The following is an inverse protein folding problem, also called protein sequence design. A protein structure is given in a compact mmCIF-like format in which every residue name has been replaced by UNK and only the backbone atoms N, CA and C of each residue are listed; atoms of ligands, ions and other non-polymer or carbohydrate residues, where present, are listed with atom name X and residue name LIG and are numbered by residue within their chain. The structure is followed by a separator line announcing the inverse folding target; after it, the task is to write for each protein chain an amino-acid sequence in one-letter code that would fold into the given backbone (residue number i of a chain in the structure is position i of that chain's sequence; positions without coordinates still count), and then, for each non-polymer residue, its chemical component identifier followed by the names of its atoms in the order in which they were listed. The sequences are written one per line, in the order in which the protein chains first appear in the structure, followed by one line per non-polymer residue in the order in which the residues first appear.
data_IF_474480511297
#
_entry.id   IF_474480511297
#
_cell.length_a   1.000
_cell.length_b   1.000
_cell.length_c   1.000
_cell.angle_alpha   90.00
_cell.angle_beta   90.00
_cell.angle_gamma   90.00
#
_symmetry.space_group_name_H-M   'P 1'
#
loop_
_entity.id
_entity.type
_entity.pdbx_description
1 polymer ?
#
# COMPACT_ATOMS: atom_id res chain seq x y z
N UNK A 1 -10.06 -13.19 28.04
CA UNK A 1 -10.99 -13.31 27.07
C UNK A 1 -9.56 -12.62 25.81
N UNK A 2 -9.56 -14.00 25.08
CA UNK A 2 -8.80 -13.76 23.64
C UNK A 2 -9.77 -12.61 22.98
N UNK A 3 -9.02 -11.22 22.78
CA UNK A 3 -9.29 -10.40 21.62
C UNK A 3 -9.52 -11.03 20.44
N UNK A 4 -10.77 -11.26 19.81
CA UNK A 4 -10.46 -11.76 18.30
C UNK A 4 -9.73 -10.76 17.38
N UNK A 5 -8.70 -10.75 17.11
CA UNK A 5 -8.34 -10.03 16.00
C UNK A 5 -9.06 -10.03 15.27
N UNK A 6 -9.53 -8.78 14.38
CA UNK A 6 -10.20 -9.05 13.06
C UNK A 6 -8.64 -8.76 11.86
N UNK A 7 -8.51 -9.86 11.22
CA UNK A 7 -7.81 -9.68 9.82
C UNK A 7 -9.00 -9.24 8.50
N UNK A 8 -7.97 -8.47 8.30
CA UNK A 8 -8.30 -7.38 6.96
C UNK A 8 -7.33 -8.32 5.75
N UNK A 9 -8.49 -9.18 4.56
CA UNK A 9 -8.02 -9.80 3.62
C UNK A 9 -8.38 -8.17 2.64
N UNK A 10 -7.50 -7.84 1.89
CA UNK A 10 -6.64 -7.18 1.15
C UNK A 10 -6.32 -7.94 -0.52
N UNK A 11 -7.10 -7.77 -1.21
CA UNK A 11 -6.76 -8.26 -2.66
C UNK A 11 -6.31 -6.76 -3.61
N UNK A 12 -5.50 -7.45 -4.47
CA UNK A 12 -4.85 -6.78 -5.44
C UNK A 12 -6.04 -6.40 -6.49
N UNK A 13 -6.19 -5.33 -7.15
CA UNK A 13 -6.71 -4.62 -8.39
C UNK A 13 -6.03 -4.21 -9.63
N UNK A 14 -6.35 -4.55 -10.60
CA UNK A 14 -5.52 -3.80 -11.93
C UNK A 14 -6.51 -3.21 -12.27
N UNK A 15 -7.83 -2.96 -12.36
CA UNK A 15 -8.99 -1.79 -12.79
C UNK A 15 -10.07 -1.98 -11.72
N UNK A 16 -10.89 -0.78 -12.30
CA UNK A 16 -12.32 -0.92 -11.57
C UNK A 16 -12.82 -1.88 -11.09
N UNK A 17 -13.23 -2.70 -12.93
CA UNK A 17 -13.94 -4.18 -12.52
C UNK A 17 -12.97 -4.92 -11.70
N UNK A 18 -11.64 -5.38 -11.64
CA UNK A 18 -11.03 -6.24 -10.99
C UNK A 18 -11.52 -5.94 -9.31
N UNK A 19 -11.58 -4.67 -8.85
CA UNK A 19 -11.59 -4.07 -7.71
C UNK A 19 -12.88 -4.38 -7.55
N UNK A 20 -13.96 -4.29 -7.88
CA UNK A 20 -15.71 -4.56 -7.71
C UNK A 20 -15.48 -6.38 -7.51
N UNK A 21 -14.92 -6.75 -8.58
CA UNK A 21 -14.77 -8.31 -8.26
C UNK A 21 -14.51 -8.71 -6.80
N UNK A 22 -13.35 -8.25 -6.49
CA UNK A 22 -12.67 -8.31 -5.42
C UNK A 22 -14.00 -8.29 -4.04
N UNK A 23 -14.05 -6.99 -4.35
CA UNK A 23 -15.38 -6.88 -3.12
C UNK A 23 -16.14 -7.92 -2.79
N UNK A 24 -17.09 -8.42 -4.13
CA UNK A 24 -18.02 -8.98 -4.27
C UNK A 24 -17.65 -10.09 -3.69
N UNK A 25 -16.61 -11.28 -3.79
CA UNK A 25 -16.22 -11.86 -3.66
C UNK A 25 -15.39 -11.91 -2.17
N UNK A 26 -15.76 -11.00 -1.20
CA UNK A 26 -14.82 -10.84 0.35
C UNK A 26 -13.94 -10.33 0.74
N UNK A 27 -13.26 -9.27 -0.43
CA UNK A 27 -12.32 -8.65 0.36
C UNK A 27 -12.36 -7.15 1.33
N UNK A 28 -11.93 -7.50 2.29
CA UNK A 28 -12.36 -6.40 3.12
C UNK A 28 -12.02 -5.03 2.82
N UNK A 29 -10.24 -5.10 2.00
CA UNK A 29 -10.17 -3.87 1.02
C UNK A 29 -9.28 -4.10 0.05
N UNK A 30 -9.17 -3.40 -0.78
CA UNK A 30 -8.85 -3.76 -2.61
C UNK A 30 -7.23 -2.59 -2.10
N UNK A 31 -6.28 -2.73 -2.87
CA UNK A 31 -5.56 -1.49 -3.44
C UNK A 31 -5.32 -1.87 -4.96
N UNK A 32 -5.42 -0.68 -5.75
CA UNK A 32 -5.06 -0.10 -7.36
C UNK A 32 -4.22 0.77 -7.13
N UNK A 33 -3.54 0.74 -8.33
CA UNK A 33 -2.61 1.74 -8.66
C UNK A 33 -3.09 2.65 -8.74
N UNK A 34 -2.26 4.02 -8.42
CA UNK A 34 -2.75 5.31 -8.88
C UNK A 34 -2.45 5.54 -10.49
N UNK A 35 -3.27 6.68 -11.28
CA UNK A 35 -3.04 7.19 -12.25
C UNK A 35 -1.31 7.33 -12.79
N UNK A 36 -1.00 7.60 -11.59
CA UNK A 36 0.86 7.87 -12.22
C UNK A 36 1.36 7.07 -10.91
N UNK A 37 2.77 6.96 -11.03
CA UNK A 37 3.67 6.95 -10.18
C UNK A 37 3.10 5.60 -9.08
N UNK A 38 2.60 4.63 -10.04
CA UNK A 38 2.20 3.52 -9.24
C UNK A 38 3.64 2.64 -9.75
N UNK A 39 4.16 1.26 -9.08
CA UNK A 39 5.12 0.60 -9.63
C UNK A 39 4.91 0.03 -10.74
N UNK A 40 3.48 -0.63 -11.04
CA UNK A 40 3.17 -1.05 -11.76
C UNK A 40 2.59 -0.15 -13.28
N UNK A 41 3.28 0.19 -14.44
CA UNK A 41 2.79 1.17 -15.38
C UNK A 41 1.97 0.92 -15.99
N UNK A 42 1.78 -0.41 -16.27
CA UNK A 42 0.61 -0.82 -17.21
C UNK A 42 -0.85 -0.73 -16.92
N UNK A 43 -1.20 -0.25 -15.90
CA UNK A 43 -1.97 0.02 -15.28
C UNK A 43 -2.67 1.43 -14.95
N UNK A 44 -3.08 1.99 -16.22
CA UNK A 44 -3.76 3.26 -16.01
C UNK A 44 -4.83 3.59 -15.42
N UNK A 45 -5.05 3.53 -14.52
CA UNK A 45 -6.32 3.81 -13.87
C UNK A 45 -6.80 5.59 -13.47
N UNK A 46 -7.60 5.94 -14.43
CA UNK A 46 -8.22 7.34 -13.61
C UNK A 46 -8.65 7.40 -12.31
N UNK A 47 -8.23 9.18 -11.78
CA UNK A 47 -9.48 9.41 -10.94
C UNK A 47 -10.63 8.69 -10.95
N UNK A 48 -11.53 9.03 -11.99
CA UNK A 48 -12.92 8.93 -12.22
C UNK A 48 -13.29 7.26 -11.50
N UNK A 49 -12.46 6.44 -12.37
CA UNK A 49 -12.36 4.71 -11.78
C UNK A 49 -12.30 4.70 -10.79
N UNK A 50 -11.36 5.57 -10.09
CA UNK A 50 -11.09 5.16 -8.26
C UNK A 50 -12.39 5.62 -7.35
N UNK A 51 -12.39 6.93 -7.88
CA UNK A 51 -13.50 7.77 -6.90
C UNK A 51 -14.81 6.82 -7.00
N UNK A 52 -15.28 6.03 -8.43
CA UNK A 52 -16.51 4.92 -8.45
C UNK A 52 -16.17 3.82 -8.01
N UNK A 53 -14.65 3.44 -7.46
CA UNK A 53 -14.17 1.85 -7.14
C UNK A 53 -14.36 2.38 -5.14
N UNK A 54 -14.46 3.49 -4.54
CA UNK A 54 -14.31 3.59 -4.10
C UNK A 54 -15.92 4.01 -3.46
N UNK A 55 -16.51 4.83 -4.41
CA UNK A 55 -18.49 4.74 -3.95
C UNK A 55 -18.67 3.68 -3.76
N UNK A 56 -18.33 2.23 -4.56
CA UNK A 56 -18.98 1.04 -4.40
C UNK A 56 -18.41 -0.08 -3.31
N UNK A 57 -17.13 0.88 -2.63
CA UNK A 57 -16.48 -0.07 -1.50
C UNK A 57 -17.05 0.13 -0.60
N UNK A 58 -17.16 1.60 -0.35
CA UNK A 58 -18.00 1.99 0.99
C UNK A 58 -19.32 1.51 1.25
N UNK A 59 -20.05 1.08 0.04
CA UNK A 59 -21.55 0.56 0.06
C UNK A 59 -21.54 -0.74 1.30
N UNK A 60 -20.22 -1.70 0.98
CA UNK A 60 -19.97 -2.85 2.01
C UNK A 60 -19.14 -2.73 3.01
N UNK A 61 -18.52 -1.87 3.39
CA UNK A 61 -17.98 -1.69 4.37
C UNK A 61 -16.63 -1.58 3.85
N UNK A 62 -15.82 -2.19 2.86
CA UNK A 62 -14.28 -2.60 2.09
C UNK A 62 -13.74 -1.08 1.84
N UNK A 63 -12.31 -1.05 1.92
CA UNK A 63 -11.33 0.07 2.10
C UNK A 63 -10.86 0.12 0.64
N UNK A 64 -10.66 1.13 0.04
CA UNK A 64 -9.45 1.07 -1.29
C UNK A 64 -8.42 1.62 -0.64
N UNK A 65 -7.31 1.26 -0.82
CA UNK A 65 -5.84 1.64 -0.89
C UNK A 65 -5.27 1.89 -2.22
N UNK A 66 -4.30 3.34 -2.23
CA UNK A 66 -3.96 3.86 -3.48
C UNK A 66 -2.65 3.43 -3.41
N UNK A 67 -1.61 2.68 -4.53
CA UNK A 67 -0.45 3.12 -4.19
C UNK A 67 0.65 3.77 -4.91
N UNK A 68 1.15 4.83 -4.38
CA UNK A 68 2.11 5.66 -4.53
C UNK A 68 3.34 5.50 -4.73
N UNK A 69 3.85 3.64 -5.34
CA UNK A 69 4.78 3.18 -4.65
C UNK A 69 6.06 3.26 -5.82
N UNK A 70 6.48 4.64 -6.05
CA UNK A 70 7.88 4.60 -6.70
C UNK A 70 8.65 5.88 -6.50
N UNK A 71 9.94 5.67 -6.48
CA UNK A 71 10.85 6.49 -6.36
C UNK A 71 10.26 7.64 -7.05
N UNK A 72 10.15 8.84 -6.07
CA UNK A 72 9.71 10.33 -6.87
C UNK A 72 11.16 11.08 -7.15
N UNK A 73 10.90 11.68 -8.50
CA UNK A 73 11.86 13.01 -8.97
C UNK A 73 11.47 14.52 -8.62
N UNK A 74 12.56 15.40 -8.02
CA UNK A 74 12.19 16.63 -7.09
C UNK A 74 10.95 17.01 -8.31
N UNK A 75 11.53 17.04 -9.46
CA UNK A 75 10.34 17.66 -10.72
C UNK A 75 8.99 17.65 -10.33
N UNK A 76 8.57 15.60 -9.98
CA UNK A 76 7.18 14.88 -9.98
C UNK A 76 6.70 15.24 -8.74
N UNK A 77 7.16 16.24 -7.31
CA UNK A 77 7.19 16.34 -6.11
C UNK A 77 5.87 16.99 -6.33
N UNK A 78 5.49 17.80 -6.76
CA UNK A 78 4.48 19.33 -6.98
C UNK A 78 3.16 18.28 -7.53
N UNK A 79 2.90 17.73 -8.63
CA UNK A 79 2.34 16.73 -9.31
C UNK A 79 1.83 15.74 -8.68
N UNK A 80 2.51 14.99 -7.93
CA UNK A 80 2.37 13.78 -6.55
C UNK A 80 0.98 14.25 -5.64
N UNK A 81 1.60 15.57 -4.86
CA UNK A 81 1.09 16.49 -3.89
C UNK A 81 -0.56 16.65 -4.78
N UNK A 82 -0.68 16.90 -5.32
CA UNK A 82 -2.06 17.68 -6.22
C UNK A 82 -2.85 16.19 -6.24
N UNK A 83 -2.19 15.32 -6.49
CA UNK A 83 -2.54 13.89 -7.08
C UNK A 83 -3.27 13.15 -5.93
N UNK A 84 -2.71 13.68 -4.60
CA UNK A 84 -2.74 12.84 -3.42
C UNK A 84 -3.91 13.54 -2.68
N UNK A 85 -4.16 14.62 -3.12
CA UNK A 85 -5.36 15.68 -2.64
C UNK A 85 -6.24 15.41 -3.62
N UNK A 86 -6.16 14.77 -4.59
CA UNK A 86 -7.47 14.61 -5.15
C UNK A 86 -7.82 13.31 -5.14
N UNK A 87 -7.11 12.16 -4.68
CA UNK A 87 -7.85 10.95 -3.93
C UNK A 87 -7.88 11.39 -3.00
N UNK A 88 -7.64 11.89 -1.97
CA UNK A 88 -8.11 12.15 -0.43
C UNK A 88 -9.55 12.77 -0.78
N UNK A 89 -9.47 13.91 -1.70
CA UNK A 89 -11.18 13.94 -1.69
C UNK A 89 -12.16 13.10 -2.44
N UNK A 90 -11.34 12.14 -3.38
CA UNK A 90 -12.16 11.04 -3.92
C UNK A 90 -12.56 9.91 -2.71
N UNK A 91 -12.06 9.84 -1.47
CA UNK A 91 -12.45 9.28 -0.11
C UNK A 91 -11.73 8.28 -0.78
N UNK A 92 -10.75 8.25 -0.88
CA UNK A 92 -9.23 7.03 -1.03
C UNK A 92 -9.31 7.19 1.10
N UNK A 93 -9.05 5.75 1.35
CA UNK A 93 -9.27 5.48 2.99
C UNK A 93 -7.18 5.23 3.27
N UNK A 94 -6.22 4.89 2.28
CA UNK A 94 -4.67 5.03 2.64
C UNK A 94 -4.20 5.15 1.53
N UNK A 95 -3.34 5.71 1.30
CA UNK A 95 -2.28 5.58 0.44
C UNK A 95 -0.83 3.92 0.82
N UNK A 96 -0.04 3.44 -0.19
CA UNK A 96 0.90 2.42 0.07
C UNK A 96 1.69 3.20 -0.93
N UNK A 97 2.83 3.46 0.07
CA UNK A 97 3.91 4.41 -0.35
C UNK A 97 5.27 4.20 -0.22
N UNK A 98 6.03 4.48 -1.07
CA UNK A 98 7.64 3.63 -1.14
C UNK A 98 8.75 5.09 -0.83
N UNK A 99 8.38 6.14 -1.37
CA UNK A 99 9.13 7.09 -1.28
C UNK A 99 9.23 8.06 0.11
N UNK A 100 10.45 8.11 0.85
CA UNK A 100 10.07 8.87 2.29
C UNK A 100 9.81 10.30 2.10
N UNK A 101 10.00 10.93 0.64
CA UNK A 101 10.01 12.07 0.24
C UNK A 101 8.28 12.66 -0.08
N UNK A 102 7.86 11.52 0.38
CA UNK A 102 6.19 12.15 0.53
C UNK A 102 6.27 12.90 1.89
N UNK A 103 6.46 12.55 2.92
CA UNK A 103 6.56 12.53 3.86
C UNK A 103 6.43 14.16 4.83
N UNK A 104 7.63 14.74 3.13
CA UNK A 104 7.80 16.23 3.44
C UNK A 104 6.76 17.30 2.68
N UNK A 105 5.79 16.66 2.04
CA UNK A 105 5.14 16.97 1.21
C UNK A 105 3.82 17.82 1.94
N UNK A 106 3.18 18.79 1.65
CA UNK A 106 1.63 19.62 2.20
C UNK A 106 0.64 18.64 2.19
N UNK A 107 0.53 17.06 2.96
CA UNK A 107 -0.44 16.02 2.92
C UNK A 107 -1.66 16.32 3.40
N UNK A 108 -3.00 16.14 2.64
CA UNK A 108 -4.27 16.19 3.61
C UNK A 108 -3.85 14.63 4.87
N UNK A 109 -5.01 14.86 5.89
CA UNK A 109 -5.03 13.91 6.63
C UNK A 109 -5.09 12.69 6.12
N UNK A 110 -4.60 11.51 5.75
CA UNK A 110 -4.54 10.34 4.67
C UNK A 110 -3.75 9.45 5.12
N UNK A 111 -4.23 8.52 6.38
CA UNK A 111 -3.08 7.64 6.43
C UNK A 111 -2.12 6.78 5.51
N UNK A 112 -1.11 6.64 5.67
CA UNK A 112 0.38 5.87 4.80
C UNK A 112 0.14 4.33 5.32
N UNK A 113 0.59 3.89 4.79
CA UNK A 113 1.16 2.56 4.32
C UNK A 113 2.43 2.39 4.06
N UNK A 114 3.52 1.63 4.66
CA UNK A 114 4.66 1.42 4.14
C UNK A 114 4.90 0.41 2.78
N UNK A 115 4.69 0.81 1.87
CA UNK A 115 5.01 -0.31 0.62
C UNK A 115 6.30 -1.12 0.99
N UNK A 116 6.11 -2.45 0.38
CA UNK A 116 7.08 -3.51 0.43
C UNK A 116 7.72 -3.50 -0.16
N UNK A 117 7.99 -1.87 -1.03
CA UNK A 117 9.41 -1.27 -1.95
C UNK A 117 10.15 -0.56 -0.83
N UNK A 118 9.88 -0.75 0.37
CA UNK A 118 10.71 0.18 1.36
C UNK A 118 11.42 -0.66 2.08
N UNK A 119 11.86 -2.68 1.97
CA UNK A 119 12.84 -3.12 2.64
C UNK A 119 12.27 -3.92 3.70
N UNK A 120 10.82 -3.66 3.90
CA UNK A 120 10.37 -4.04 5.58
C UNK A 120 10.55 -4.97 5.88
N UNK A 121 12.01 -5.72 6.69
CA UNK A 121 12.72 -7.20 6.88
C UNK A 121 12.69 -7.04 8.64
N UNK A 122 13.13 -5.67 9.09
CA UNK A 122 13.63 -5.68 10.66
C UNK A 122 12.50 -4.71 11.58
N UNK A 123 12.71 -5.16 12.77
CA UNK A 123 12.04 -4.40 13.83
C UNK A 123 12.51 -2.87 13.86
N UNK A 124 13.50 -2.85 13.80
CA UNK A 124 14.44 -1.63 13.59
C UNK A 124 13.59 -0.60 12.52
N UNK A 125 13.50 -1.03 11.38
CA UNK A 125 12.96 -0.23 10.08
C UNK A 125 11.13 -0.14 10.31
N UNK A 126 10.78 -1.13 11.27
CA UNK A 126 9.53 -0.97 11.16
C UNK A 126 8.64 0.32 12.14
N UNK A 127 9.75 -0.05 13.18
CA UNK A 127 9.63 1.08 14.48
C UNK A 127 9.72 2.52 13.87
N UNK A 128 10.98 2.94 12.84
CA UNK A 128 11.09 4.06 12.02
C UNK A 128 10.01 4.28 11.61
N UNK A 129 9.42 3.22 10.47
CA UNK A 129 8.65 3.82 9.90
C UNK A 129 7.39 4.23 10.19
N UNK A 130 6.93 3.38 12.24
CA UNK A 130 5.69 3.91 12.84
C UNK A 130 6.05 5.48 13.76
N UNK A 131 7.18 5.64 14.14
CA UNK A 131 7.54 6.43 14.57
C UNK A 131 7.94 7.85 13.62
N UNK A 132 7.85 7.71 12.52
CA UNK A 132 7.75 8.82 10.93
C UNK A 132 6.51 8.76 10.26
N UNK A 133 5.69 7.92 11.25
CA UNK A 133 3.51 8.18 11.11
C UNK A 133 3.37 7.33 10.18
N UNK A 134 3.59 6.20 9.78
CA UNK A 134 3.37 5.27 9.26
C UNK A 134 2.03 4.58 9.51
N UNK A 135 1.06 4.58 9.29
CA UNK A 135 -0.22 3.56 10.13
C UNK A 135 -0.32 2.09 9.82
N UNK A 136 0.41 1.51 8.80
CA UNK A 136 0.48 0.11 8.64
C UNK A 136 1.82 -0.35 7.85
N UNK A 137 2.41 -1.52 8.07
CA UNK A 137 3.76 -1.65 7.04
C UNK A 137 3.62 -3.13 6.33
N UNK A 138 3.84 -2.72 5.24
CA UNK A 138 3.69 -3.97 4.07
C UNK A 138 5.09 -5.07 4.63
N UNK A 139 5.15 -6.00 5.16
CA UNK A 139 6.75 -6.58 5.62
C UNK A 139 7.10 -7.39 3.54
N UNK A 140 8.39 -7.33 4.17
CA UNK A 140 9.28 -8.15 2.65
C UNK A 140 8.51 -9.59 2.54
N UNK A 141 7.93 -10.04 1.20
CA UNK A 141 7.57 -11.32 1.04
C UNK A 141 8.65 -12.71 1.74
N UNK A 142 10.05 -12.43 1.88
CA UNK A 142 11.11 -13.31 1.76
C UNK A 142 11.25 -13.52 3.19
N UNK A 143 10.01 -12.91 4.10
CA UNK A 143 10.68 -13.00 5.56
C UNK A 143 9.62 -14.66 6.11
N UNK A 144 10.46 -15.61 6.86
CA UNK A 144 9.71 -16.00 7.74
C UNK A 144 8.48 -16.27 8.69
N UNK A 145 7.66 -16.86 9.27
CA UNK A 145 6.59 -16.49 10.05
C UNK A 145 7.56 -16.17 11.72
N UNK A 146 8.64 -17.10 11.51
CA UNK A 146 9.63 -16.52 12.65
C UNK A 146 9.84 -15.47 13.24
N UNK A 147 10.54 -14.87 11.61
CA UNK A 147 10.69 -13.19 11.72
C UNK A 147 9.57 -12.72 11.81
N UNK A 148 8.34 -12.42 10.94
CA UNK A 148 7.22 -11.97 11.32
C UNK A 148 6.70 -11.89 12.83
N UNK A 149 7.06 -12.89 13.71
CA UNK A 149 6.14 -12.79 14.55
C UNK A 149 7.22 -12.08 15.81
N UNK A 150 8.26 -12.17 15.36
CA UNK A 150 9.34 -11.53 16.42
C UNK A 150 8.98 -9.93 15.98
N UNK A 151 9.18 -9.57 14.64
CA UNK A 151 8.80 -8.09 14.29
C UNK A 151 7.13 -7.52 15.28
N UNK A 152 6.27 -8.37 14.84
CA UNK A 152 5.25 -8.54 16.16
C UNK A 152 5.15 -8.07 17.08
N UNK A 153 6.22 -9.19 18.02
CA UNK A 153 6.33 -9.15 19.41
C UNK A 153 6.93 -7.78 19.72
N UNK A 154 7.59 -7.32 19.16
CA UNK A 154 8.29 -6.17 19.19
C UNK A 154 7.63 -4.90 18.79
N UNK A 155 7.04 -5.21 17.82
CA UNK A 155 5.70 -3.77 17.56
C UNK A 155 4.22 -4.42 17.83
N UNK A 156 4.09 -4.42 18.46
CA UNK A 156 2.52 -4.90 18.94
C UNK A 156 1.32 -3.56 18.34
N UNK A 157 1.41 -2.67 18.61
CA UNK A 157 1.00 -1.54 18.29
C UNK A 157 0.77 -1.30 16.90
N UNK A 158 1.75 -1.98 15.66
CA UNK A 158 2.18 -1.51 13.92
C UNK A 158 1.17 -2.62 13.87
N UNK A 159 -0.05 -2.26 12.87
CA UNK A 159 -0.58 -3.29 12.22
C UNK A 159 0.68 -3.61 10.83
N UNK A 160 0.79 -4.58 10.35
CA UNK A 160 1.46 -5.48 9.96
C UNK A 160 0.57 -6.16 8.76
N UNK A 161 1.06 -5.51 7.57
CA UNK A 161 0.59 -6.47 6.00
C UNK A 161 1.71 -7.63 5.46
N UNK A 162 1.32 -8.99 5.07
CA UNK A 162 2.03 -9.82 4.64
C UNK A 162 1.45 -10.30 3.53
N UNK A 163 1.72 -10.71 2.29
CA UNK A 163 1.01 -11.49 1.36
C UNK A 163 1.32 -13.02 1.12
N UNK A 164 -0.02 -13.06 1.23
CA UNK A 164 -0.29 -14.69 1.87
C UNK A 164 -0.49 -15.42 0.36
N UNK A 165 -0.56 -14.85 -0.99
CA UNK A 165 -1.19 -15.02 -2.34
C UNK A 165 -0.53 -14.04 -3.15
N UNK A 166 0.08 -14.54 -4.51
CA UNK A 166 0.71 -14.03 -5.40
C UNK A 166 2.09 -14.64 -5.87
N UNK A 167 2.16 -14.09 -7.16
CA UNK A 167 3.48 -14.57 -8.00
C UNK A 167 4.72 -13.98 -6.82
N UNK A 168 5.76 -14.96 -7.05
CA UNK A 168 7.17 -14.45 -6.21
C UNK A 168 7.79 -13.87 -6.82
N UNK A 169 9.04 -12.85 -6.20
CA UNK A 169 9.87 -12.50 -7.04
C UNK A 169 10.30 -12.94 -7.14
N UNK A 170 11.21 -12.46 -8.04
CA UNK A 170 12.35 -13.53 -9.04
C UNK A 170 14.00 -12.52 -8.04
N UNK A 171 13.85 -11.24 -7.27
CA UNK A 171 14.61 -10.85 -6.63
C UNK A 171 14.05 -10.48 -5.36
N UNK A 172 14.90 -9.83 -4.29
CA UNK A 172 14.85 -9.14 -2.89
C UNK A 172 13.74 -8.42 -3.21
N UNK A 173 12.86 -7.86 -2.28
CA UNK A 173 12.03 -7.04 -2.47
C UNK A 173 12.53 -5.44 -2.30
N UNK A 174 12.31 -4.95 -3.03
CA UNK A 174 12.66 -3.39 -3.56
C UNK A 174 14.10 -3.12 -4.39
N UNK A 175 15.08 -3.99 -4.20
CA UNK A 175 15.92 -4.09 -5.02
C UNK A 175 16.15 -4.36 -6.70
N UNK A 176 15.42 -3.82 -7.29
CA UNK A 176 14.80 -3.56 -8.32
C UNK A 176 16.60 -4.06 -9.46
N UNK A 177 17.27 -3.15 -9.07
CA UNK A 177 18.25 -3.30 -10.09
C UNK A 177 18.94 -4.51 -10.13
N UNK A 178 18.77 -5.56 -9.18
CA UNK A 178 18.59 -7.06 -9.40
C UNK A 178 17.99 -7.56 -10.38
N UNK A 179 17.00 -7.04 -10.24
CA UNK A 179 15.44 -7.74 -11.46
C UNK A 179 16.30 -7.56 -12.70
N UNK A 180 16.11 -9.22 -13.26
CA UNK A 180 16.46 -9.13 -15.06
C UNK A 180 15.56 -8.29 -15.62
N UNK A 181 14.04 -7.63 -15.33
CA UNK A 181 13.09 -6.93 -16.06
C UNK A 181 13.15 -5.59 -15.97
N UNK A 182 13.64 -4.69 -17.33
CA UNK A 182 14.15 -3.43 -17.03
C UNK A 182 12.47 -2.69 -16.51
N UNK A 183 12.43 -1.46 -16.20
CA UNK A 183 11.17 -1.16 -15.63
C UNK A 183 10.78 -0.80 -16.99
#
# INVERSE_FOLDING_TARGET
MIKQRKIELLAPAKNLECGIAAIDHGADAVYIGAPKFGARAAAVNSLEDIAALVEYAHLYNARIYVTVNTILKDEELQETEKMIWALFRAGVDALIVQDMGITGLNLPPIPLHASTQMDNRTVEKVRFLADAGFRQVVLARELSLREISKIHEACPDVPLEIFVHGALCVSYSCLLYTSPSPR
#
